data_IF_014118035644
#
_entry.id   IF_014118035644
#
_cell.length_a   1.000
_cell.length_b   1.000
_cell.length_c   1.000
_cell.angle_alpha   90.00
_cell.angle_beta   90.00
_cell.angle_gamma   90.00
#
_symmetry.space_group_name_H-M   'P 1'
#
loop_
_entity.id
_entity.type
_entity.pdbx_description
1 polymer ?
#
# COMPACT_ATOMS: atom_id res chain seq x y z
N UNK A 1 3.05 11.97 16.94
CA UNK A 1 3.56 11.59 16.19
C UNK A 1 3.60 9.84 15.72
N UNK A 2 3.54 10.22 14.16
CA UNK A 2 3.43 8.83 13.41
C UNK A 2 4.84 8.14 13.45
N UNK A 3 5.06 7.06 13.53
CA UNK A 3 6.04 6.17 13.58
C UNK A 3 6.15 5.89 11.89
N UNK A 4 7.24 6.20 11.38
CA UNK A 4 7.58 5.87 10.23
C UNK A 4 8.89 5.14 9.74
N UNK A 5 8.78 4.01 9.51
CA UNK A 5 9.92 3.18 9.09
C UNK A 5 10.07 2.60 7.52
N UNK A 6 11.61 2.28 6.80
CA UNK A 6 11.41 2.03 5.68
C UNK A 6 11.35 0.14 6.24
N UNK A 7 10.63 -0.52 4.85
CA UNK A 7 10.92 -2.17 4.58
C UNK A 7 12.19 -2.23 4.69
N UNK A 8 12.32 -3.57 5.80
CA UNK A 8 13.63 -4.19 5.48
C UNK A 8 14.20 -5.24 4.81
N UNK A 9 12.79 -5.36 3.86
CA UNK A 9 12.51 -6.31 2.38
C UNK A 9 12.52 -6.16 1.26
N UNK A 10 11.80 -4.47 1.19
CA UNK A 10 12.18 -3.64 0.18
C UNK A 10 12.45 -2.38 0.13
N UNK A 11 13.33 -1.48 -0.77
CA UNK A 11 13.97 -0.30 -0.88
C UNK A 11 12.83 0.41 -0.99
N UNK A 12 12.63 1.43 -0.43
CA UNK A 12 11.99 2.34 -0.26
C UNK A 12 10.94 2.45 -0.08
N UNK A 13 10.22 1.43 0.39
CA UNK A 13 9.05 1.33 1.03
C UNK A 13 8.87 1.94 2.48
N UNK A 14 7.90 2.58 2.68
CA UNK A 14 7.80 3.30 4.35
C UNK A 14 6.28 2.92 4.62
N UNK A 15 6.81 2.24 5.69
CA UNK A 15 5.47 2.06 6.58
C UNK A 15 5.60 3.03 7.48
N UNK A 16 3.87 3.56 7.66
CA UNK A 16 3.86 4.55 8.01
C UNK A 16 2.47 3.84 9.95
N UNK A 17 3.29 3.89 10.82
CA UNK A 17 2.18 3.73 12.10
C UNK A 17 1.70 5.23 12.47
N UNK A 18 0.56 5.63 12.39
CA UNK A 18 0.00 6.76 12.84
C UNK A 18 -0.37 7.04 14.22
N UNK A 19 -0.59 7.83 14.47
CA UNK A 19 -0.93 8.11 15.98
C UNK A 19 -2.35 7.87 16.17
N UNK A 20 -2.79 7.25 16.90
CA UNK A 20 -4.63 7.31 17.20
C UNK A 20 -4.28 7.59 18.72
N UNK A 21 -6.04 8.57 18.24
CA UNK A 21 -6.75 9.50 19.36
C UNK A 21 -7.72 8.94 19.69
N UNK A 22 -8.12 8.64 20.54
CA UNK A 22 -9.49 7.85 21.09
C UNK A 22 -9.84 8.22 22.55
N UNK A 23 -10.74 8.01 22.23
CA UNK A 23 -12.09 8.84 23.22
C UNK A 23 -13.23 7.64 23.52
N UNK A 24 -14.42 8.07 24.09
CA UNK A 24 -15.46 7.36 24.46
C UNK A 24 -16.52 7.26 23.28
N UNK A 25 -15.92 8.77 22.29
CA UNK A 25 -16.84 8.56 20.91
C UNK A 25 -16.39 8.01 19.90
N UNK A 26 -15.33 7.57 20.09
CA UNK A 26 -14.14 6.94 18.76
C UNK A 26 -12.91 7.11 18.62
N UNK A 27 -12.66 7.06 17.99
CA UNK A 27 -11.16 7.66 17.34
C UNK A 27 -11.09 8.61 16.55
N UNK A 28 -9.81 9.09 16.39
CA UNK A 28 -9.07 10.11 15.03
C UNK A 28 -7.65 9.47 15.02
N UNK A 29 -7.27 9.46 13.92
CA UNK A 29 -5.93 9.20 12.85
C UNK A 29 -6.09 10.35 11.82
N UNK A 30 -4.90 11.17 12.10
CA UNK A 30 -4.19 11.44 10.50
C UNK A 30 -3.22 9.94 9.91
N UNK A 31 -3.95 10.27 8.23
CA UNK A 31 -3.55 9.42 7.56
C UNK A 31 -2.35 9.71 6.64
N UNK A 32 -2.34 10.83 6.69
CA UNK A 32 -1.66 11.63 5.28
C UNK A 32 -1.10 12.90 5.63
N UNK A 33 0.17 13.24 5.80
CA UNK A 33 1.04 14.60 5.72
C UNK A 33 2.03 14.55 4.68
N UNK A 34 2.24 15.62 4.05
CA UNK A 34 2.89 15.74 2.69
C UNK A 34 4.51 15.63 3.22
N UNK A 35 5.06 15.92 4.25
CA UNK A 35 6.00 16.09 5.37
C UNK A 35 6.57 14.53 5.61
N UNK A 36 5.46 13.67 5.78
CA UNK A 36 6.07 12.33 5.89
C UNK A 36 7.31 11.68 5.22
N UNK A 37 6.69 12.01 3.42
CA UNK A 37 7.79 11.58 2.86
C UNK A 37 8.31 12.92 2.20
N UNK A 38 10.02 12.68 2.44
CA UNK A 38 10.78 14.30 2.48
C UNK A 38 11.66 14.34 1.26
N UNK A 39 11.00 13.25 0.25
CA UNK A 39 11.72 13.68 -1.38
C UNK A 39 10.82 14.27 -2.02
N UNK A 40 10.42 15.50 -1.61
CA UNK A 40 9.53 16.17 -2.54
C UNK A 40 8.18 15.91 -3.14
N UNK A 41 7.63 14.63 -2.81
CA UNK A 41 6.60 13.88 -3.29
C UNK A 41 5.45 14.67 -2.50
N UNK A 42 4.38 15.24 -3.39
CA UNK A 42 3.23 15.06 -2.66
C UNK A 42 2.27 14.63 -3.35
N UNK A 43 1.33 14.48 -2.80
CA UNK A 43 0.21 13.36 -3.06
C UNK A 43 -1.20 14.38 -3.68
N UNK A 44 -1.42 13.99 -5.12
CA UNK A 44 -2.28 15.32 -5.08
C UNK A 44 -3.78 15.01 -6.49
N UNK A 45 -3.66 13.12 -5.58
CA UNK A 45 -4.96 12.87 -6.37
C UNK A 45 -4.92 11.63 -5.20
N UNK A 46 -6.78 11.79 -4.82
CA UNK A 46 -7.11 10.58 -3.61
C UNK A 46 -7.65 9.46 -4.55
N UNK A 47 -7.97 8.79 -4.08
CA UNK A 47 -8.95 7.18 -4.63
C UNK A 47 -9.22 6.34 -3.79
N UNK A 48 -10.80 5.84 -3.79
CA UNK A 48 -10.90 5.08 -3.09
C UNK A 48 -11.65 3.89 -4.03
N UNK A 49 -11.65 2.66 -3.14
CA UNK A 49 -11.65 1.43 -3.94
C UNK A 49 -12.30 0.72 -2.98
N UNK A 50 -13.68 0.31 -2.84
CA UNK A 50 -14.46 -1.08 -2.50
C UNK A 50 -14.27 -2.21 -3.15
N UNK A 51 -13.90 -3.21 -2.51
CA UNK A 51 -14.16 -4.78 -3.02
C UNK A 51 -14.88 -5.69 -2.48
N UNK A 52 -15.20 -6.98 -2.40
CA UNK A 52 -15.63 -7.76 -2.77
C UNK A 52 -14.56 -8.70 -1.84
N UNK A 53 -15.49 -9.52 -1.12
CA UNK A 53 -14.08 -10.61 -0.28
C UNK A 53 -13.87 -11.86 -1.63
N UNK A 54 -12.76 -11.55 -1.68
CA UNK A 54 -12.42 -12.93 -2.83
C UNK A 54 -11.65 -11.93 -4.37
N UNK A 55 -11.40 -10.26 -4.32
CA UNK A 55 -11.39 -9.90 -5.20
C UNK A 55 -9.49 -9.87 -5.03
N UNK A 56 -9.37 -10.23 -6.60
CA UNK A 56 -7.57 -9.65 -6.38
C UNK A 56 -7.40 -8.79 -7.48
N UNK A 57 -6.56 -7.20 -7.12
CA UNK A 57 -6.18 -6.27 -8.19
C UNK A 57 -5.31 -6.17 -7.86
N UNK A 58 -4.36 -5.98 -9.13
CA UNK A 58 -2.90 -5.88 -9.25
C UNK A 58 -2.33 -7.00 -10.25
N UNK A 59 -1.05 -7.33 -10.32
CA UNK A 59 -0.20 -5.91 -10.11
C UNK A 59 -0.06 -5.65 -10.40
N UNK A 60 -0.15 -3.84 -10.21
CA UNK A 60 0.40 -2.48 -11.10
C UNK A 60 1.49 -2.13 -10.85
N UNK A 61 2.33 -1.26 -12.04
CA UNK A 61 3.31 -0.62 -11.67
C UNK A 61 3.77 0.58 -12.17
N UNK A 62 4.48 1.89 -11.62
CA UNK A 62 4.41 2.55 -12.86
C UNK A 62 5.68 3.13 -12.37
N UNK A 63 6.42 3.89 -13.32
CA UNK A 63 7.60 4.11 -13.33
C UNK A 63 8.22 5.87 -12.88
N UNK A 64 7.41 6.63 -12.73
CA UNK A 64 7.17 7.97 -12.20
C UNK A 64 6.35 8.10 -10.84
N UNK A 65 4.90 7.59 -10.52
CA UNK A 65 4.11 7.55 -10.13
C UNK A 65 4.37 7.19 -8.75
N UNK A 66 4.45 7.41 -7.78
CA UNK A 66 4.32 6.47 -5.91
C UNK A 66 2.89 6.67 -5.60
N UNK A 67 2.76 5.81 -4.63
CA UNK A 67 1.33 5.51 -3.90
C UNK A 67 1.50 5.39 -2.66
N UNK A 68 0.12 5.77 -1.77
CA UNK A 68 0.10 5.73 -0.25
C UNK A 68 -0.83 5.10 -0.31
N UNK A 69 -1.26 3.73 0.57
CA UNK A 69 -2.01 3.11 0.53
C UNK A 69 -2.51 3.13 1.87
N UNK A 70 -3.79 3.21 2.40
CA UNK A 70 -4.48 2.98 3.39
C UNK A 70 -5.70 2.07 3.43
N UNK A 71 -6.21 1.23 4.62
CA UNK A 71 -7.14 0.13 4.71
C UNK A 71 -8.55 0.82 5.89
N UNK A 72 -9.23 1.56 5.37
CA UNK A 72 -10.17 2.02 6.68
C UNK A 72 -11.13 0.94 6.95
N UNK A 73 -11.29 -0.01 6.11
CA UNK A 73 -12.63 -0.88 6.51
C UNK A 73 -12.32 -2.41 6.10
N UNK A 74 -12.37 -3.23 6.92
CA UNK A 74 -12.03 -4.68 6.33
C UNK A 74 -10.37 -5.36 6.10
N UNK A 75 -10.17 -6.39 5.70
CA UNK A 75 -8.53 -7.02 5.63
C UNK A 75 -8.57 -6.79 4.18
N UNK A 76 -6.96 -7.21 4.27
CA UNK A 76 -6.77 -6.53 2.90
C UNK A 76 -5.06 -7.83 2.97
N UNK A 77 -5.05 -7.91 1.97
CA UNK A 77 -3.73 -8.81 2.04
C UNK A 77 -2.92 -8.10 0.84
N UNK A 78 -1.80 -7.26 1.41
CA UNK A 78 -0.92 -6.12 0.05
C UNK A 78 0.43 -7.33 -0.56
N UNK A 79 0.22 -7.17 -1.33
CA UNK A 79 2.06 -7.70 -2.35
C UNK A 79 2.76 -6.74 -2.92
N UNK A 80 3.75 -6.76 -2.72
CA UNK A 80 4.53 -5.93 -3.17
C UNK A 80 5.50 -6.95 -3.70
N UNK A 81 6.25 -6.20 -4.78
CA UNK A 81 7.91 -6.68 -5.89
C UNK A 81 8.38 -6.25 -6.31
N UNK A 82 9.70 -5.64 -6.48
CA UNK A 82 10.62 -4.63 -6.49
C UNK A 82 10.79 -5.34 -8.33
N UNK A 83 10.91 -4.32 -9.09
CA UNK A 83 10.80 -4.62 -10.68
C UNK A 83 12.73 -4.02 -10.38
N UNK A 84 12.48 -2.90 -9.93
CA UNK A 84 13.74 -1.95 -10.18
C UNK A 84 15.23 -2.85 -10.32
N UNK A 85 15.63 -2.97 -11.41
CA UNK A 85 16.64 -3.09 -12.21
C UNK A 85 17.95 -2.65 -11.11
N UNK A 86 19.15 -3.48 -10.21
CA UNK A 86 19.77 -3.03 -9.94
C UNK A 86 20.18 -2.47 -8.67
N UNK A 87 18.48 -2.22 -7.91
CA UNK A 87 17.76 -1.94 -6.52
C UNK A 87 18.36 -2.80 -5.47
N UNK A 88 18.90 -2.48 -4.17
CA UNK A 88 19.48 -4.00 -3.20
C UNK A 88 18.43 -4.73 -3.16
N UNK A 89 16.75 -4.44 -3.14
CA UNK A 89 15.80 -5.56 -3.33
C UNK A 89 15.17 -6.17 -4.37
N UNK A 90 16.04 -5.69 -5.76
CA UNK A 90 15.37 -6.25 -6.94
C UNK A 90 14.93 -8.04 -7.02
N UNK A 91 13.76 -8.03 -7.52
CA UNK A 91 13.08 -9.58 -7.26
C UNK A 91 12.42 -9.81 -5.75
N UNK A 92 12.44 -8.45 -4.45
CA UNK A 92 12.20 -8.89 -3.77
C UNK A 92 10.55 -9.07 -3.57
N UNK A 93 9.72 -10.22 -3.43
CA UNK A 93 8.39 -9.89 -2.41
C UNK A 93 7.91 -9.58 -1.54
N UNK A 94 7.15 -9.18 -0.99
CA UNK A 94 6.95 -8.33 0.54
C UNK A 94 5.07 -8.39 0.56
N UNK A 95 4.98 -9.93 1.63
CA UNK A 95 3.16 -9.59 2.17
C UNK A 95 2.91 -8.67 2.97
N UNK A 96 2.16 -8.21 3.21
CA UNK A 96 1.69 -6.85 4.40
C UNK A 96 0.57 -7.17 4.45
N UNK A 97 -0.30 -7.66 5.84
CA UNK A 97 -1.51 -7.55 5.58
C UNK A 97 -2.18 -6.51 6.49
N UNK A 98 -3.23 -5.90 6.11
CA UNK A 98 -3.71 -4.36 6.94
C UNK A 98 -5.29 -4.69 7.11
N UNK A 99 -5.40 -4.01 7.90
CA UNK A 99 -7.01 -3.84 8.57
C UNK A 99 -7.45 -4.19 9.74
N UNK A 100 -9.08 -5.06 9.59
CA UNK A 100 -9.25 -5.50 10.53
C UNK A 100 -8.69 -6.85 10.94
N UNK A 101 -8.05 -7.08 12.34
CA UNK A 101 -7.42 -8.63 12.72
C UNK A 101 -8.18 -9.42 13.12
N UNK A 102 -8.74 -10.72 12.92
CA UNK A 102 -9.26 -11.44 14.27
C UNK A 102 -9.36 -11.12 15.67
N UNK A 103 -8.60 -10.54 16.15
CA UNK A 103 -8.59 -10.07 17.67
C UNK A 103 -9.74 -9.27 17.91
N UNK A 104 -10.49 -8.58 16.84
CA UNK A 104 -11.14 -7.31 17.15
C UNK A 104 -10.11 -5.75 16.72
N UNK A 105 -9.07 -6.04 16.43
CA UNK A 105 -8.02 -5.19 16.62
C UNK A 105 -8.41 -4.43 14.84
N UNK A 106 -7.73 -3.36 14.74
CA UNK A 106 -7.39 -2.97 13.17
C UNK A 106 -6.11 -2.46 12.86
N UNK A 107 -5.58 -2.58 12.22
CA UNK A 107 -3.98 -2.34 11.55
C UNK A 107 -4.50 -1.18 10.87
N UNK A 108 -3.75 -0.29 11.46
CA UNK A 108 -3.77 1.54 10.65
C UNK A 108 -2.80 1.83 10.03
N UNK A 109 -1.51 0.77 9.87
CA UNK A 109 -0.53 1.31 8.89
C UNK A 109 -0.80 1.58 7.58
N UNK A 110 -0.02 2.48 7.23
CA UNK A 110 -0.19 3.01 5.87
C UNK A 110 1.09 2.23 4.87
N UNK A 111 0.94 2.66 3.89
CA UNK A 111 2.39 1.77 2.79
C UNK A 111 2.52 3.39 1.49
N UNK A 112 3.86 3.59 1.55
CA UNK A 112 4.10 4.34 0.95
C UNK A 112 5.02 3.13 -0.28
N UNK A 113 4.99 3.63 -1.31
CA UNK A 113 5.51 2.67 -2.41
C UNK A 113 6.16 3.56 -3.37
N UNK A 114 7.15 3.47 -4.15
CA UNK A 114 8.04 3.88 -4.42
C UNK A 114 7.45 3.65 -6.05
N UNK A 115 8.28 4.38 -7.12
CA UNK A 115 8.01 4.15 -8.46
C UNK A 115 8.88 2.47 -8.72
N UNK A 116 8.29 1.80 -9.54
CA UNK A 116 9.20 0.63 -9.86
C UNK A 116 8.80 -0.43 -8.99
N UNK A 117 7.92 -0.35 -7.98
CA UNK A 117 7.50 -1.13 -7.21
C UNK A 117 6.10 -2.01 -7.67
N UNK A 118 6.04 -3.23 -8.07
CA UNK A 118 4.74 -3.25 -8.66
C UNK A 118 4.09 -4.08 -7.00
N UNK A 119 3.07 -3.48 -7.05
CA UNK A 119 1.96 -3.76 -6.33
C UNK A 119 0.24 -4.41 -6.63
N UNK A 120 0.05 -4.44 -5.39
CA UNK A 120 -1.43 -5.37 -5.65
C UNK A 120 -1.80 -5.66 -4.19
N UNK A 121 -3.57 -6.27 -4.13
CA UNK A 121 -3.91 -6.69 -2.58
C UNK A 121 -5.00 -7.81 -3.22
N UNK A 122 -5.12 -8.32 -2.36
CA UNK A 122 -6.66 -9.29 -2.06
C UNK A 122 -7.22 -9.20 -0.85
N UNK A 123 -8.52 -8.41 -1.37
CA UNK A 123 -9.41 -8.98 -0.41
C UNK A 123 -9.92 -9.67 0.64
N UNK A 124 -9.27 -10.21 1.63
CA UNK A 124 -9.87 -11.36 2.21
C UNK A 124 -11.17 -11.22 3.03
N UNK A 125 -12.17 -9.98 3.36
CA UNK A 125 -13.25 -9.79 3.84
C UNK A 125 -13.53 -8.54 2.33
N UNK A 126 -15.22 -8.31 2.90
CA UNK A 126 -15.57 -6.82 2.11
C UNK A 126 -14.41 -5.81 2.66
N UNK A 127 -13.60 -4.73 1.82
CA UNK A 127 -12.96 -3.63 2.16
C UNK A 127 -13.45 -2.90 1.78
N UNK A 128 -12.76 -1.74 2.38
CA UNK A 128 -12.25 -0.39 1.58
C UNK A 128 -10.35 -0.25 1.74
N UNK A 129 -10.17 0.17 0.91
CA UNK A 129 -9.09 0.84 0.58
C UNK A 129 -9.04 2.41 -0.20
N UNK A 130 -8.10 3.20 0.39
CA UNK A 130 -7.46 4.36 -0.15
C UNK A 130 -6.61 4.83 -0.53
N UNK A 131 -6.28 5.01 -1.67
CA UNK A 131 -4.76 5.50 -2.11
C UNK A 131 -4.42 7.21 -2.63
N UNK A 132 -3.71 7.41 -2.36
CA UNK A 132 -2.79 8.90 -2.41
C UNK A 132 -1.26 8.03 -3.69
N UNK A 133 -1.71 9.34 -4.56
CA UNK A 133 -0.79 9.73 -5.71
C UNK A 133 -0.54 10.24 -5.99
N UNK A 134 0.72 10.73 -6.44
CA UNK A 134 1.62 11.74 -6.30
C UNK A 134 1.84 12.53 -7.99
N UNK A 135 0.58 11.69 -9.11
CA UNK A 135 0.44 12.07 -10.40
C UNK A 135 -0.63 12.16 -10.24
N UNK A 136 -1.40 12.43 -11.41
CA UNK A 136 -2.95 11.89 -12.05
C UNK A 136 -2.73 11.02 -12.46
N UNK A 137 -3.78 10.86 -13.59
CA UNK A 137 -3.64 9.29 -13.56
C UNK A 137 -3.35 9.16 -15.17
N UNK A 138 -2.32 8.36 -15.46
CA UNK A 138 -1.66 8.58 -16.74
C UNK A 138 -1.47 7.28 -17.23
N UNK A 139 -2.59 6.83 -18.35
CA UNK A 139 -2.71 5.47 -18.82
C UNK A 139 -1.15 5.22 -19.51
N UNK A 140 -0.73 5.67 -19.34
CA UNK A 140 0.95 5.45 -20.35
C UNK A 140 2.18 5.04 -19.14
N UNK A 141 1.54 5.24 -18.25
CA UNK A 141 2.52 5.04 -17.14
C UNK A 141 1.72 3.97 -16.00
N UNK A 142 0.19 3.24 -16.48
CA UNK A 142 -0.33 2.27 -15.82
C UNK A 142 0.38 0.93 -16.50
N UNK A 143 1.32 0.34 -15.97
CA UNK A 143 1.79 -0.58 -16.46
C UNK A 143 1.37 -2.08 -15.28
N UNK A 144 1.77 -3.58 -16.12
CA UNK A 144 1.23 -4.07 -14.85
C UNK A 144 2.08 -5.64 -15.31
N UNK A 145 1.81 -6.30 -14.44
CA UNK A 145 2.35 -7.86 -13.99
C UNK A 145 1.23 -8.74 -13.90
N UNK A 146 1.23 -10.00 -14.26
CA UNK A 146 0.08 -11.17 -14.12
C UNK A 146 0.15 -11.46 -12.39
N UNK A 147 -0.71 -11.44 -11.83
CA UNK A 147 -0.65 -11.39 -10.51
C UNK A 147 -0.15 -13.08 -10.37
N UNK A 148 -0.46 -14.16 -10.97
CA UNK A 148 0.21 -15.21 -10.61
C UNK A 148 1.40 -15.75 -11.44
N UNK A 149 1.53 -14.55 -12.13
CA UNK A 149 3.71 -15.17 -12.76
C UNK A 149 4.51 -15.68 -11.59
N UNK A 150 4.94 -16.86 -11.75
CA UNK A 150 5.25 -17.71 -10.83
C UNK A 150 6.65 -16.73 -10.57
N UNK A 151 7.50 -15.78 -11.83
CA UNK A 151 8.74 -15.36 -10.64
C UNK A 151 8.52 -14.09 -9.48
N UNK A 152 7.54 -13.71 -9.47
CA UNK A 152 6.79 -13.10 -8.45
C UNK A 152 6.68 -13.70 -7.18
N UNK A 153 6.06 -15.34 -7.06
CA UNK A 153 5.73 -16.18 -5.93
C UNK A 153 4.89 -15.26 -5.10
N UNK A 154 3.34 -14.24 -5.78
CA UNK A 154 3.03 -13.79 -4.60
C UNK A 154 1.91 -15.16 -3.85
N UNK A 155 1.99 -14.99 -2.37
CA UNK A 155 1.20 -16.10 -1.64
C UNK A 155 -0.27 -14.78 -1.65
N UNK A 156 -1.18 -15.14 -1.66
CA UNK A 156 -2.85 -14.33 -1.75
C UNK A 156 -3.19 -14.51 -1.22
N UNK A 157 -2.96 -15.13 -0.41
CA UNK A 157 -4.04 -16.33 0.61
C UNK A 157 -4.74 -17.42 0.41
#
# INVERSE_FOLDING_TARGET
MPKITESNLIAGVQIVEPSMHGDERGFFIETYRREWFPLGREMIQGNRGDRKAGAIVGLHYHLHQADYWYVPYGTCRVVLHDLRTGSPSDGVTQTIDLGARPDGTHDHRGIFIPPGVAHGFASLTDMTITYLVDNYYNPNDELGVAYDDPAIGADWG
#
